data_IF_402939518312
#
_entry.id   IF_402939518312
#
_cell.length_a   1.000
_cell.length_b   1.000
_cell.length_c   1.000
_cell.angle_alpha   90.00
_cell.angle_beta   90.00
_cell.angle_gamma   90.00
#
_symmetry.space_group_name_H-M   'P 1'
#
loop_
_entity.id
_entity.type
_entity.pdbx_description
1 polymer ?
#
# COMPACT_ATOMS: atom_id res chain seq x y z
N UNK A 1 63.95 -55.96 43.51
CA UNK A 1 63.30 -57.18 44.37
C UNK A 1 61.78 -56.94 43.82
N UNK A 2 61.52 -58.43 43.03
CA UNK A 2 60.36 -59.17 43.13
C UNK A 2 59.07 -58.65 43.75
N UNK A 3 58.23 -58.91 43.13
CA UNK A 3 57.53 -59.90 43.01
C UNK A 3 56.38 -59.67 41.42
N UNK A 4 56.10 -60.22 40.39
CA UNK A 4 54.87 -60.52 39.71
C UNK A 4 53.46 -61.29 40.39
N UNK A 5 52.51 -61.00 40.25
CA UNK A 5 51.35 -62.15 40.37
C UNK A 5 49.89 -61.55 39.56
N UNK A 6 49.81 -62.34 38.83
CA UNK A 6 48.48 -62.65 38.01
C UNK A 6 47.05 -63.04 39.10
N UNK A 7 46.28 -63.04 38.77
CA UNK A 7 44.81 -63.55 39.03
C UNK A 7 43.86 -62.79 38.91
N UNK A 8 43.46 -62.30 37.57
CA UNK A 8 41.90 -63.44 36.69
C UNK A 8 40.83 -64.08 37.00
N UNK A 9 39.66 -63.41 37.24
CA UNK A 9 38.19 -64.02 36.40
C UNK A 9 37.04 -63.42 36.74
N UNK A 10 36.46 -62.93 36.04
CA UNK A 10 35.51 -63.79 35.58
C UNK A 10 33.82 -63.66 36.08
N UNK A 11 32.42 -63.59 35.46
CA UNK A 11 32.06 -63.21 34.47
C UNK A 11 30.60 -62.04 34.89
N UNK A 12 30.03 -61.57 33.89
CA UNK A 12 28.77 -61.83 33.45
C UNK A 12 28.40 -60.46 32.61
N UNK A 13 28.55 -60.49 31.52
CA UNK A 13 27.02 -60.96 30.52
C UNK A 13 26.06 -59.96 30.10
N UNK A 14 26.52 -59.07 29.19
CA UNK A 14 24.81 -59.04 28.11
C UNK A 14 25.80 -58.19 27.44
N UNK A 15 26.33 -57.98 25.74
CA UNK A 15 25.85 -57.82 24.15
C UNK A 15 26.11 -56.33 24.46
N UNK A 16 26.60 -55.56 23.97
CA UNK A 16 27.51 -55.42 22.04
C UNK A 16 26.56 -54.88 21.17
N UNK A 17 26.42 -53.69 20.73
CA UNK A 17 27.17 -53.30 19.07
C UNK A 17 26.64 -51.52 19.55
N UNK A 18 27.33 -51.10 19.44
CA UNK A 18 27.95 -50.48 18.15
C UNK A 18 27.19 -49.65 16.85
N UNK A 19 27.61 -48.44 17.12
CA UNK A 19 27.57 -47.92 15.91
C UNK A 19 27.69 -46.42 15.95
N UNK A 20 29.05 -45.82 15.62
CA UNK A 20 29.20 -44.26 14.89
C UNK A 20 28.42 -42.76 15.79
N UNK A 21 29.08 -42.47 16.78
CA UNK A 21 29.20 -40.66 16.60
C UNK A 21 29.60 -40.13 15.35
N UNK A 22 28.65 -38.91 14.81
CA UNK A 22 28.59 -38.04 13.70
C UNK A 22 28.72 -36.98 14.42
N UNK A 23 29.89 -36.30 14.69
CA UNK A 23 30.46 -34.92 15.07
C UNK A 23 30.19 -34.10 13.89
N UNK A 24 28.25 -33.43 14.32
CA UNK A 24 28.14 -32.38 13.73
C UNK A 24 28.72 -30.85 14.57
N UNK A 25 29.16 -30.44 12.69
CA UNK A 25 29.65 -29.14 12.96
C UNK A 25 29.01 -27.68 13.02
N UNK A 26 29.40 -27.09 13.89
CA UNK A 26 29.09 -25.95 14.33
C UNK A 26 28.06 -24.98 13.30
N UNK A 27 27.46 -25.48 12.88
CA UNK A 27 26.55 -24.47 11.72
C UNK A 27 24.84 -24.69 11.43
N UNK A 28 24.46 -25.10 13.16
CA UNK A 28 23.19 -24.75 13.22
C UNK A 28 22.38 -24.29 14.44
N UNK A 29 23.15 -23.09 14.64
CA UNK A 29 22.69 -22.21 15.64
C UNK A 29 22.37 -20.93 15.50
N UNK A 30 21.80 -20.83 14.12
CA UNK A 30 21.05 -19.25 13.49
C UNK A 30 19.89 -19.57 13.12
N UNK A 31 19.42 -19.84 13.80
CA UNK A 31 17.72 -19.75 13.43
C UNK A 31 16.43 -19.06 14.88
N UNK A 32 16.91 -18.53 14.83
CA UNK A 32 16.03 -17.21 15.61
C UNK A 32 16.25 -15.73 14.78
N UNK A 33 16.46 -15.79 13.37
CA UNK A 33 16.40 -14.44 12.89
C UNK A 33 14.86 -13.98 13.01
N UNK A 34 14.74 -13.02 14.28
CA UNK A 34 13.38 -12.45 14.30
C UNK A 34 13.51 -11.60 12.84
N UNK A 35 12.07 -11.98 12.33
CA UNK A 35 11.66 -11.24 11.14
C UNK A 35 11.36 -9.70 11.73
N UNK A 36 11.55 -9.24 11.56
CA UNK A 36 11.22 -7.98 11.16
C UNK A 36 10.10 -7.89 10.58
N UNK A 37 9.01 -6.72 10.66
CA UNK A 37 7.68 -7.15 9.68
C UNK A 37 8.25 -6.23 8.81
N UNK A 38 8.07 -7.47 6.83
CA UNK A 38 8.75 -7.03 5.88
C UNK A 38 7.26 -5.91 5.15
N UNK A 39 6.44 -5.53 6.02
CA UNK A 39 5.38 -5.15 5.43
C UNK A 39 5.36 -3.60 4.92
N UNK A 40 6.62 -3.29 4.86
CA UNK A 40 6.90 -1.44 4.46
C UNK A 40 7.31 -1.43 2.74
N UNK A 41 7.29 -2.79 2.14
CA UNK A 41 7.91 -2.63 0.89
C UNK A 41 7.08 -2.04 -0.19
N UNK A 42 5.88 -1.47 -0.44
CA UNK A 42 4.96 -0.94 -1.16
C UNK A 42 5.32 0.49 -1.08
N UNK A 43 5.93 1.01 0.09
CA UNK A 43 6.59 2.57 0.06
C UNK A 43 7.76 3.09 -0.09
N UNK A 44 8.42 2.42 -1.47
CA UNK A 44 9.49 3.09 -1.91
C UNK A 44 8.87 3.40 -3.46
N UNK A 45 8.84 4.82 -2.93
CA UNK A 45 8.81 6.20 -3.56
C UNK A 45 8.22 7.51 -3.06
N UNK A 46 8.04 7.50 -1.67
CA UNK A 46 7.14 8.91 -1.43
C UNK A 46 8.79 9.82 -1.17
N UNK A 47 8.77 10.69 -2.46
CA UNK A 47 9.96 11.83 -2.71
C UNK A 47 9.59 13.09 -1.84
N UNK A 48 8.51 12.80 -1.07
CA UNK A 48 8.04 14.05 0.18
C UNK A 48 7.46 13.69 1.16
N UNK A 49 7.06 14.37 1.56
CA UNK A 49 6.55 14.52 3.34
C UNK A 49 5.46 15.47 3.52
N UNK A 50 4.35 14.50 3.99
CA UNK A 50 3.05 15.64 4.21
C UNK A 50 3.28 15.90 5.05
N UNK A 51 3.04 17.18 5.58
CA UNK A 51 2.81 18.29 6.51
C UNK A 51 1.31 18.44 7.21
N UNK A 52 0.88 18.83 6.36
CA UNK A 52 -0.89 18.84 6.86
C UNK A 52 -1.81 18.51 5.45
N UNK A 53 -2.95 18.42 5.95
CA UNK A 53 -4.09 18.24 5.15
C UNK A 53 -5.50 18.50 5.33
N UNK A 54 -6.32 19.01 4.31
CA UNK A 54 -7.27 19.73 4.85
C UNK A 54 -8.18 19.03 3.77
N UNK A 55 -9.38 18.54 4.49
CA UNK A 55 -10.30 17.85 3.60
C UNK A 55 -11.71 18.04 3.95
N UNK A 56 -12.18 18.46 2.88
CA UNK A 56 -13.99 19.42 2.80
C UNK A 56 -14.74 18.37 2.23
N UNK A 57 -15.80 17.65 2.99
CA UNK A 57 -16.70 16.44 2.42
C UNK A 57 -18.02 17.12 2.00
N UNK A 58 -18.79 17.26 1.24
CA UNK A 58 -19.71 18.22 0.25
C UNK A 58 -21.19 17.20 -0.38
N UNK A 59 -21.61 17.78 -0.35
CA UNK A 59 -22.95 16.97 -0.74
C UNK A 59 -23.25 15.44 -0.76
N UNK A 60 -22.99 15.34 0.17
CA UNK A 60 -23.44 13.74 0.50
C UNK A 60 -24.72 13.28 -0.08
N UNK A 61 -24.72 12.16 -0.61
CA UNK A 61 -25.92 11.66 -1.43
C UNK A 61 -26.24 10.37 -0.66
N UNK A 62 -27.31 9.70 -0.15
CA UNK A 62 -27.04 8.37 0.37
C UNK A 62 -28.02 7.60 -0.64
N UNK A 63 -28.91 8.24 -1.75
CA UNK A 63 -29.20 7.13 -2.80
C UNK A 63 -28.46 7.05 -3.89
N UNK A 64 -27.11 7.47 -4.20
CA UNK A 64 -26.50 7.03 -4.88
C UNK A 64 -24.92 7.17 -4.82
N UNK A 65 -24.82 6.83 -2.94
CA UNK A 65 -23.79 6.42 -1.96
C UNK A 65 -22.63 7.33 -2.87
N UNK A 66 -22.80 8.29 -2.74
CA UNK A 66 -21.76 9.24 -3.10
C UNK A 66 -21.77 10.81 -2.47
N UNK A 67 -20.90 11.09 -2.26
CA UNK A 67 -19.86 12.83 -2.13
C UNK A 67 -18.99 12.95 -2.69
N UNK A 68 -18.94 14.35 -2.45
CA UNK A 68 -18.16 15.82 -3.33
C UNK A 68 -16.73 15.41 -2.16
N UNK A 69 -15.40 15.47 -2.45
CA UNK A 69 -14.50 15.68 -1.55
C UNK A 69 -13.41 16.53 -2.84
N UNK A 70 -13.14 17.60 -1.72
CA UNK A 70 -11.64 18.69 -1.69
C UNK A 70 -10.61 18.26 -0.64
N UNK A 71 -9.61 17.85 -1.10
CA UNK A 71 -8.76 17.63 0.09
C UNK A 71 -7.29 18.49 -0.90
N UNK A 72 -6.62 19.26 0.30
CA UNK A 72 -5.49 20.55 -0.02
C UNK A 72 -3.92 19.73 0.70
N UNK A 73 -3.24 18.94 0.50
CA UNK A 73 -2.00 18.63 1.06
C UNK A 73 -0.92 19.66 0.91
N UNK A 74 -0.29 19.73 2.25
CA UNK A 74 1.11 20.76 1.98
C UNK A 74 2.20 19.48 2.57
N UNK A 75 2.93 19.55 1.18
CA UNK A 75 4.35 18.99 1.15
C UNK A 75 5.62 19.36 1.20
N UNK A 76 6.34 18.74 1.81
CA UNK A 76 7.84 18.92 1.51
C UNK A 76 8.51 18.17 0.74
N UNK A 77 9.15 18.38 -0.31
CA UNK A 77 9.75 17.95 -1.06
C UNK A 77 11.14 17.18 -0.28
N UNK A 78 11.34 16.22 -0.64
CA UNK A 78 12.42 15.37 -0.20
C UNK A 78 13.61 15.17 -0.55
N UNK A 79 13.41 15.61 -2.20
CA UNK A 79 14.69 15.92 -3.32
C UNK A 79 13.95 17.01 -4.49
N UNK A 80 14.60 17.89 -5.01
CA UNK A 80 14.73 19.02 -5.84
C UNK A 80 14.22 18.49 -6.99
N UNK A 81 15.05 17.53 -7.39
CA UNK A 81 14.43 16.65 -8.59
C UNK A 81 13.05 16.24 -8.42
N UNK A 82 12.50 16.06 -7.75
CA UNK A 82 10.85 15.78 -7.75
C UNK A 82 9.93 16.25 -9.00
N UNK A 83 9.84 15.97 -9.99
CA UNK A 83 8.99 16.18 -11.07
C UNK A 83 7.17 15.81 -10.78
N UNK A 84 7.29 14.47 -10.80
CA UNK A 84 5.81 13.76 -10.48
C UNK A 84 5.97 13.53 -8.91
N UNK A 85 4.49 13.84 -8.79
CA UNK A 85 3.72 13.19 -7.33
C UNK A 85 2.79 11.98 -7.51
N UNK A 86 3.24 11.17 -6.79
CA UNK A 86 2.12 9.64 -6.70
C UNK A 86 1.85 9.58 -5.49
N UNK A 87 0.21 10.04 -5.47
CA UNK A 87 -0.66 9.58 -4.61
C UNK A 87 -2.04 8.40 -4.65
N UNK A 88 -2.09 7.80 -3.84
CA UNK A 88 -3.33 6.63 -3.89
C UNK A 88 -4.69 7.45 -3.43
N UNK A 89 -5.79 7.65 -4.52
CA UNK A 89 -7.01 7.89 -4.19
C UNK A 89 -7.87 7.09 -3.84
N UNK A 90 -7.84 5.65 -4.30
CA UNK A 90 -8.59 4.58 -4.42
C UNK A 90 -9.34 4.73 -5.53
N UNK A 91 -9.92 3.32 -6.16
CA UNK A 91 -10.70 2.50 -7.22
C UNK A 91 -12.12 3.66 -6.97
N UNK A 92 -12.80 3.63 -6.13
CA UNK A 92 -14.16 4.60 -6.15
C UNK A 92 -13.89 5.50 -6.04
N UNK A 93 -13.58 6.52 -6.77
CA UNK A 93 -13.09 7.61 -6.78
C UNK A 93 -13.22 8.06 -8.08
N UNK A 94 -14.10 9.04 -8.38
CA UNK A 94 -14.03 9.63 -9.61
C UNK A 94 -13.12 10.84 -9.71
N UNK A 95 -12.00 10.97 -10.71
CA UNK A 95 -11.52 12.36 -10.85
C UNK A 95 -11.98 13.68 -11.86
N UNK A 96 -11.52 14.75 -11.80
CA UNK A 96 -12.26 15.42 -12.57
C UNK A 96 -12.50 15.36 -13.94
N UNK A 97 -11.21 14.72 -14.64
CA UNK A 97 -11.71 14.37 -15.94
C UNK A 97 -12.32 12.92 -16.23
N UNK A 98 -13.16 12.37 -15.07
CA UNK A 98 -13.98 11.25 -15.22
C UNK A 98 -15.36 11.71 -14.59
N UNK A 99 -15.40 12.77 -14.42
CA UNK A 99 -16.66 14.14 -13.81
C UNK A 99 -17.71 13.88 -15.31
N UNK A 100 -19.37 13.63 -14.82
CA UNK A 100 -20.01 14.13 -15.86
C UNK A 100 -20.43 15.16 -16.10
N UNK A 101 -20.64 15.36 -17.35
CA UNK A 101 -20.61 16.37 -18.23
C UNK A 101 -21.70 17.94 -17.59
N UNK A 102 -20.76 18.82 -17.51
CA UNK A 102 -21.59 20.50 -16.44
C UNK A 102 -20.67 19.80 -14.78
N UNK A 103 -19.84 19.50 -14.86
CA UNK A 103 -19.38 19.30 -12.82
C UNK A 103 -17.68 19.46 -13.18
N UNK A 104 -17.13 20.48 -12.44
CA UNK A 104 -15.66 20.94 -13.17
C UNK A 104 -15.33 20.75 -11.11
N UNK A 105 -14.35 20.24 -11.47
CA UNK A 105 -13.01 19.89 -10.30
C UNK A 105 -11.75 20.66 -11.26
N UNK A 106 -10.76 20.23 -9.99
CA UNK A 106 -9.59 20.81 -10.49
C UNK A 106 -8.43 19.71 -9.61
N UNK A 107 -6.84 19.11 -10.13
CA UNK A 107 -5.97 18.98 -9.87
C UNK A 107 -5.03 20.16 -9.66
N UNK A 108 -4.74 20.77 -8.49
CA UNK A 108 -4.16 21.99 -8.71
C UNK A 108 -2.51 21.53 -7.71
N UNK A 109 -1.32 22.64 -8.08
CA UNK A 109 0.08 22.28 -7.59
C UNK A 109 0.06 24.52 -7.35
N UNK A 110 0.14 24.28 -5.84
CA UNK A 110 0.13 25.92 -5.43
C UNK A 110 -1.07 26.51 -6.32
N UNK A 111 -1.87 26.27 -6.66
CA UNK A 111 -2.82 26.93 -6.96
C UNK A 111 -3.19 27.07 -8.63
N UNK A 112 -1.80 26.45 -9.22
CA UNK A 112 -1.87 26.18 -10.41
C UNK A 112 -2.03 24.66 -10.96
N UNK A 113 -3.71 24.97 -11.89
CA UNK A 113 -3.96 23.70 -12.64
C UNK A 113 -3.07 22.77 -13.52
N UNK A 114 -3.10 21.70 -13.77
CA UNK A 114 -1.91 20.72 -13.72
C UNK A 114 -2.31 19.87 -14.46
N UNK A 115 -1.75 18.96 -14.86
CA UNK A 115 -1.78 17.47 -15.55
C UNK A 115 -1.76 16.53 -14.76
N UNK A 116 -2.74 15.41 -14.36
CA UNK A 116 -2.50 14.13 -14.06
C UNK A 116 -2.95 12.94 -14.49
N UNK A 117 -2.24 11.89 -14.28
CA UNK A 117 -2.49 10.66 -15.24
C UNK A 117 -2.78 9.38 -13.97
N UNK A 118 -4.58 8.87 -13.89
CA UNK A 118 -4.55 7.61 -12.87
C UNK A 118 -3.46 6.67 -13.94
N UNK A 119 -2.43 5.66 -12.97
CA UNK A 119 -2.12 4.71 -13.56
C UNK A 119 -3.17 3.49 -14.09
N UNK A 120 -2.93 2.99 -15.10
CA UNK A 120 -3.40 1.69 -15.49
C UNK A 120 -2.69 0.91 -15.65
N UNK A 121 -2.72 -0.28 -14.70
CA UNK A 121 -2.10 -1.55 -14.28
C UNK A 121 -1.90 -2.32 -15.55
N UNK A 122 -3.30 -2.16 -16.33
CA UNK A 122 -2.91 -3.19 -17.50
C UNK A 122 -2.15 -2.73 -18.60
N UNK A 123 -1.68 -1.35 -18.48
CA UNK A 123 -1.01 -0.95 -19.45
C UNK A 123 0.64 -1.39 -18.92
N UNK A 124 1.27 -1.45 -17.56
CA UNK A 124 2.14 -1.91 -17.04
C UNK A 124 2.17 -3.62 -17.38
N UNK A 125 1.34 -4.27 -16.94
CA UNK A 125 1.48 -5.70 -17.42
C UNK A 125 1.75 -5.77 -19.06
N UNK A 126 1.25 -5.08 -19.62
CA UNK A 126 1.58 -5.01 -21.47
C UNK A 126 2.98 -5.36 -21.62
N UNK A 127 3.53 -4.27 -20.70
CA UNK A 127 5.46 -4.31 -20.81
C UNK A 127 6.32 -5.66 -20.50
N UNK A 128 5.51 -6.08 -19.66
CA UNK A 128 5.96 -7.65 -19.05
C UNK A 128 5.80 -8.69 -20.20
N UNK A 129 6.47 -8.71 -20.93
CA UNK A 129 6.12 -10.06 -21.42
C UNK A 129 6.56 -11.53 -20.76
N UNK A 130 5.72 -12.07 -20.31
CA UNK A 130 5.81 -13.08 -19.22
C UNK A 130 5.42 -14.19 -20.05
N UNK A 131 6.04 -15.65 -20.42
CA UNK A 131 5.75 -16.19 -21.51
C UNK A 131 4.69 -17.75 -20.49
N UNK A 132 5.13 -17.80 -19.43
CA UNK A 132 4.17 -18.47 -18.27
C UNK A 132 2.83 -17.44 -17.95
N UNK A 133 1.71 -18.13 -17.84
CA UNK A 133 0.75 -17.86 -17.69
C UNK A 133 0.17 -17.67 -15.84
N UNK A 134 0.85 -18.69 -15.30
CA UNK A 134 0.29 -18.61 -14.26
C UNK A 134 1.79 -17.48 -13.38
N UNK A 135 2.59 -17.46 -13.86
CA UNK A 135 3.25 -16.37 -12.99
C UNK A 135 3.20 -14.43 -13.78
N UNK A 136 2.28 -14.89 -14.72
CA UNK A 136 1.53 -13.56 -15.29
C UNK A 136 0.61 -13.62 -14.81
N UNK A 137 -0.45 -14.40 -14.20
CA UNK A 137 -1.35 -14.30 -13.37
C UNK A 137 -1.38 -13.66 -11.83
N UNK A 138 -0.08 -14.26 -11.09
CA UNK A 138 0.11 -14.22 -9.97
C UNK A 138 0.70 -12.28 -9.98
N UNK A 139 1.28 -11.97 -10.95
CA UNK A 139 2.41 -10.96 -10.89
C UNK A 139 1.09 -9.74 -11.98
N UNK A 140 0.52 -10.66 -12.39
CA UNK A 140 -0.97 -9.11 -12.35
C UNK A 140 -2.34 -8.90 -11.20
N UNK A 141 -2.19 -10.18 -10.22
CA UNK A 141 -3.05 -9.64 -9.17
C UNK A 141 -2.20 -8.90 -8.07
N UNK A 142 -1.15 -8.84 -7.88
CA UNK A 142 0.07 -8.24 -7.06
C UNK A 142 0.16 -6.74 -8.24
N UNK A 143 0.35 -6.68 -8.95
CA UNK A 143 0.21 -5.38 -9.83
C UNK A 143 -1.12 -4.60 -9.59
N UNK A 144 -2.33 -5.41 -9.66
CA UNK A 144 -3.50 -4.94 -9.77
C UNK A 144 -3.83 -4.38 -8.22
N UNK A 145 -3.31 -5.33 -7.26
CA UNK A 145 -3.43 -4.93 -5.71
C UNK A 145 -3.05 -3.55 -5.28
N UNK A 146 -1.15 -3.61 -6.12
CA UNK A 146 -0.67 -2.20 -5.87
C UNK A 146 -1.03 -1.10 -6.37
N UNK A 147 -1.28 -1.07 -7.86
CA UNK A 147 -1.58 0.20 -8.39
C UNK A 147 -2.52 0.60 -8.51
N UNK A 148 -3.98 0.13 -7.86
CA UNK A 148 -5.19 0.19 -8.02
C UNK A 148 -5.56 1.88 -7.55
N UNK A 149 -5.89 2.89 -8.01
CA UNK A 149 -6.65 3.89 -7.62
C UNK A 149 -5.05 5.17 -7.89
N UNK A 150 -3.61 4.94 -8.29
CA UNK A 150 -2.48 5.21 -8.09
C UNK A 150 -3.11 6.98 -8.92
N UNK A 151 -2.53 7.79 -8.80
CA UNK A 151 -2.73 8.95 -9.36
C UNK A 151 -1.34 10.05 -9.53
N UNK A 152 -0.72 10.02 -10.53
CA UNK A 152 0.45 10.83 -10.66
C UNK A 152 -0.01 12.22 -10.99
N UNK A 153 0.19 13.15 -10.12
CA UNK A 153 0.35 14.78 -10.65
C UNK A 153 1.82 15.49 -11.43
N UNK A 154 1.66 15.88 -12.19
CA UNK A 154 3.26 16.79 -12.49
C UNK A 154 3.00 17.81 -12.01
N UNK A 155 4.48 18.26 -11.91
CA UNK A 155 5.05 19.45 -11.04
C UNK A 155 4.72 20.36 -12.09
N UNK A 156 4.68 21.40 -12.14
CA UNK A 156 4.50 22.26 -12.76
C UNK A 156 6.26 23.52 -12.82
N UNK A 157 6.88 23.64 -13.92
CA UNK A 157 8.21 24.29 -13.76
C UNK A 157 8.12 25.46 -12.92
N UNK A 158 7.00 26.01 -12.60
CA UNK A 158 6.85 27.24 -11.80
C UNK A 158 7.05 27.29 -9.96
N UNK A 159 7.17 25.65 -9.99
CA UNK A 159 7.61 25.44 -8.65
C UNK A 159 8.69 24.10 -8.50
N UNK A 160 9.80 24.21 -9.35
CA UNK A 160 10.81 23.83 -9.30
C UNK A 160 12.21 24.92 -8.30
N UNK A 161 11.89 26.40 -8.87
CA UNK A 161 12.65 26.81 -7.95
C UNK A 161 12.53 26.83 -5.82
N UNK A 162 10.61 26.81 -5.39
CA UNK A 162 10.58 26.38 -4.28
C UNK A 162 11.12 25.29 -4.41
N UNK A 163 11.29 24.05 -5.16
CA UNK A 163 11.65 22.42 -4.68
C UNK A 163 13.19 22.72 -4.56
N UNK A 164 14.18 23.66 -5.14
CA UNK A 164 15.18 24.12 -4.86
C UNK A 164 15.23 24.49 -3.39
N UNK A 165 14.91 25.33 -3.20
CA UNK A 165 15.05 25.97 -1.90
C UNK A 165 14.33 25.12 -0.76
N UNK A 166 14.01 23.92 -1.04
CA UNK A 166 13.34 23.20 -0.23
C UNK A 166 11.91 23.61 0.68
N UNK A 167 11.38 23.84 -0.17
CA UNK A 167 9.69 25.01 0.09
C UNK A 167 8.63 23.98 -0.22
N UNK A 168 7.71 24.25 1.01
CA UNK A 168 6.72 23.51 1.23
C UNK A 168 5.95 23.67 -0.26
N UNK A 169 5.24 22.98 -0.90
CA UNK A 169 4.16 22.88 -2.46
C UNK A 169 3.23 22.74 -1.71
N UNK A 170 1.53 23.20 -2.08
CA UNK A 170 0.51 22.57 -1.85
C UNK A 170 0.10 21.76 -3.03
N UNK A 171 -1.24 20.54 -2.79
CA UNK A 171 -1.55 19.91 -3.91
C UNK A 171 -3.52 19.98 -3.31
N UNK A 172 -4.22 20.59 -4.48
CA UNK A 172 -5.48 20.74 -4.32
C UNK A 172 -5.85 19.65 -5.35
N UNK A 173 -7.20 18.64 -4.57
CA UNK A 173 -7.66 17.80 -5.50
C UNK A 173 -9.16 17.60 -5.46
N UNK A 174 -9.93 18.03 -6.33
CA UNK A 174 -11.40 18.12 -6.50
C UNK A 174 -11.39 16.80 -6.78
N UNK A 175 -12.32 15.43 -6.11
CA UNK A 175 -12.83 14.23 -6.23
C UNK A 175 -14.52 13.77 -5.95
N UNK A 176 -14.96 12.85 -6.41
CA UNK A 176 -16.12 12.24 -6.74
C UNK A 176 -16.20 10.78 -5.89
N UNK A 177 -16.54 10.90 -4.44
CA UNK A 177 -16.58 9.64 -4.39
C UNK A 177 -17.97 8.63 -4.58
N UNK A 178 -17.77 7.48 -5.51
CA UNK A 178 -18.93 6.90 -5.80
C UNK A 178 -19.27 5.41 -6.04
N UNK A 179 -20.03 5.04 -4.81
CA UNK A 179 -20.88 3.98 -4.31
C UNK A 179 -19.52 3.15 -4.13
N UNK A 180 -18.89 3.25 -2.68
CA UNK A 180 -17.72 2.87 -2.05
C UNK A 180 -18.00 1.25 -1.92
N UNK A 181 -17.25 0.62 -2.09
CA UNK A 181 -17.02 -0.60 -1.82
C UNK A 181 -16.21 -0.89 -0.67
N UNK A 182 -15.16 -0.28 0.05
CA UNK A 182 -14.35 -0.58 0.93
C UNK A 182 -13.75 0.82 1.29
N UNK A 183 -14.21 0.90 2.93
CA UNK A 183 -13.48 1.62 3.80
C UNK A 183 -14.53 2.76 4.36
N UNK A 184 -15.69 2.97 3.30
CA UNK A 184 -16.96 3.72 3.54
C UNK A 184 -17.73 3.02 3.42
N UNK A 185 -19.04 2.92 4.68
CA UNK A 185 -20.55 2.72 4.68
C UNK A 185 -21.47 3.42 4.48
N UNK A 186 -22.19 3.39 3.39
CA UNK A 186 -23.68 4.11 3.71
C UNK A 186 -24.78 3.47 4.67
N UNK A 187 -25.44 3.82 5.42
CA UNK A 187 -26.50 2.80 6.12
C UNK A 187 -27.31 3.64 5.82
N UNK A 188 -28.64 3.25 4.91
CA UNK A 188 -30.40 4.15 4.92
C UNK A 188 -30.68 3.27 4.44
N UNK A 189 -32.35 3.28 4.58
CA UNK A 189 -33.39 2.85 4.00
C UNK A 189 -34.15 3.30 3.12
N UNK A 190 -35.18 3.61 1.83
CA UNK A 190 -35.93 3.84 1.36
C UNK A 190 -37.31 3.51 1.78
N UNK A 191 -38.19 4.49 1.95
CA UNK A 191 -39.66 4.13 1.76
C UNK A 191 -40.01 3.60 0.56
N UNK A 192 -40.90 3.24 0.35
CA UNK A 192 -41.50 2.45 -1.20
C UNK A 192 -41.86 3.90 -2.29
N UNK A 193 -41.73 4.96 -1.97
CA UNK A 193 -41.94 6.29 -2.46
C UNK A 193 -40.38 7.02 -2.92
N UNK A 194 -39.45 6.39 -2.04
CA UNK A 194 -38.07 6.65 -2.59
C UNK A 194 -37.72 7.76 -1.33
N UNK A 195 -38.66 8.08 -0.35
CA UNK A 195 -37.98 8.90 0.52
C UNK A 195 -36.86 8.21 1.67
N UNK A 196 -36.04 9.12 2.09
CA UNK A 196 -34.92 8.41 3.16
C UNK A 196 -35.36 8.39 4.08
N UNK A 197 -35.02 7.36 5.01
CA UNK A 197 -36.17 6.94 6.05
C UNK A 197 -34.94 7.76 7.38
N UNK A 198 -35.29 8.12 8.21
CA UNK A 198 -34.94 8.32 9.61
C UNK A 198 -33.80 7.07 9.95
N UNK A 199 -32.50 7.97 10.55
CA UNK A 199 -31.29 6.94 10.85
C UNK A 199 -30.21 6.78 9.84
N UNK A 200 -30.08 7.63 8.87
CA UNK A 200 -29.21 7.45 7.83
C UNK A 200 -28.35 8.01 8.11
N UNK A 201 -26.78 7.03 8.22
CA UNK A 201 -25.79 7.61 8.42
C UNK A 201 -24.49 7.18 7.64
N UNK A 202 -23.38 7.74 7.77
CA UNK A 202 -22.57 6.93 6.67
C UNK A 202 -21.36 7.17 7.52
N UNK A 203 -20.29 6.23 7.77
CA UNK A 203 -19.37 5.95 8.22
C UNK A 203 -17.72 5.57 7.56
N UNK A 204 -16.92 5.61 8.30
CA UNK A 204 -15.69 4.78 7.75
C UNK A 204 -15.25 3.66 8.78
N UNK A 205 -14.58 2.48 8.41
CA UNK A 205 -13.90 1.86 8.92
C UNK A 205 -12.47 1.42 8.29
N UNK A 206 -11.61 0.84 8.88
CA UNK A 206 -10.54 0.38 8.35
C UNK A 206 -10.13 -0.80 9.02
N UNK A 207 -10.13 -1.86 8.40
CA UNK A 207 -9.15 -2.98 8.46
C UNK A 207 -7.11 -2.73 9.09
N UNK A 208 -7.40 -2.62 10.06
CA UNK A 208 -6.04 -2.74 10.60
C UNK A 208 -5.48 -4.13 10.70
N UNK A 209 -4.88 -4.70 9.44
CA UNK A 209 -3.89 -6.10 10.17
C UNK A 209 -2.69 -5.80 10.56
#
# INVERSE_FOLDING_TARGET
MNDSKMEVDISSISDILDSAVPRISEETLSAVRRESPQDASSFHNCNFRVLSQFVSITDVNFKNRSFSVFTELSLAPLHPELRQICLNVGPDVLLPNEFPEGVTGRVTVNDEDVEYIRKDPLKILGHKAEQNLHRLSHDMYDELEDCEGELLIDVPESCYVLMDEQKVIKIGIDVKVVNPRHGIHFVCSFSDDGTLENGAHMYTYRYVI
#
